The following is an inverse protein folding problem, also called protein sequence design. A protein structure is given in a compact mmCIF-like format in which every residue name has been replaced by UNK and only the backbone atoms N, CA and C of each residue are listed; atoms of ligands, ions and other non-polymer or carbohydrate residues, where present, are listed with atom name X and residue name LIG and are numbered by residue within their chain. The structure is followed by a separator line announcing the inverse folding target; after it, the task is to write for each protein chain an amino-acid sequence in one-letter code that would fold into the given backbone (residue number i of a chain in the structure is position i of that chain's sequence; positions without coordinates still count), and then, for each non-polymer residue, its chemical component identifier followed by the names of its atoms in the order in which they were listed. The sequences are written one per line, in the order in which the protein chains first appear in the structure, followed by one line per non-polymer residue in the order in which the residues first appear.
data_IF_274970558551
#
_entry.id   IF_274970558551
#
_cell.length_a   1.000
_cell.length_b   1.000
_cell.length_c   1.000
_cell.angle_alpha   90.00
_cell.angle_beta   90.00
_cell.angle_gamma   90.00
#
_symmetry.space_group_name_H-M   'P 1'
#
loop_
_entity.id
_entity.type
_entity.pdbx_description
1 polymer ?
#
# COMPACT_ATOMS: atom_id res chain seq x y z
N UNK A 1 -11.28 -17.77 -5.05
CA UNK A 1 -10.56 -16.77 -4.13
C UNK A 1 -9.24 -16.08 -4.78
N UNK A 2 -9.32 -14.61 -4.80
CA UNK A 2 -7.98 -14.26 -5.10
C UNK A 2 -6.81 -14.56 -4.64
N UNK A 3 -5.96 -15.66 -5.64
CA UNK A 3 -4.62 -15.74 -4.69
C UNK A 3 -3.90 -14.56 -4.34
N UNK A 4 -3.22 -14.01 -3.23
CA UNK A 4 -2.74 -13.11 -2.53
C UNK A 4 -1.52 -12.60 -3.82
N UNK A 5 -0.88 -13.50 -4.64
CA UNK A 5 0.14 -13.75 -5.56
C UNK A 5 1.41 -13.27 -4.90
N UNK A 6 1.94 -13.71 -4.18
CA UNK A 6 3.14 -14.27 -3.73
C UNK A 6 4.09 -13.61 -4.35
N UNK A 7 4.25 -14.33 -5.61
CA UNK A 7 5.43 -14.44 -6.83
C UNK A 7 5.30 -12.81 -7.19
N UNK A 8 4.24 -11.96 -7.28
CA UNK A 8 3.87 -10.68 -7.97
C UNK A 8 4.52 -9.75 -7.16
N UNK A 9 4.52 -9.87 -5.47
CA UNK A 9 4.44 -8.92 -4.58
C UNK A 9 5.42 -8.94 -3.35
N UNK A 10 6.59 -8.70 -3.77
CA UNK A 10 7.87 -8.38 -3.17
C UNK A 10 8.45 -7.05 -2.85
N UNK A 11 9.22 -7.00 -1.77
CA UNK A 11 9.43 -4.98 -1.38
C UNK A 11 10.86 -4.76 -2.61
N UNK A 12 11.33 -5.77 -3.33
CA UNK A 12 12.41 -4.78 -4.19
C UNK A 12 12.03 -4.95 -5.50
N UNK A 13 10.20 -5.20 -6.04
CA UNK A 13 9.52 -4.80 -7.11
C UNK A 13 9.35 -3.41 -7.46
N UNK A 14 9.82 -3.36 -8.45
CA UNK A 14 9.32 -1.64 -9.04
C UNK A 14 8.09 -1.60 -9.21
N UNK A 15 7.50 -0.49 -8.87
CA UNK A 15 6.00 -0.34 -9.36
C UNK A 15 5.84 -0.06 -10.44
N UNK A 16 6.54 0.33 -11.63
CA UNK A 16 5.96 0.59 -12.89
C UNK A 16 6.64 -1.27 -13.60
N UNK A 17 6.70 -2.10 -12.81
CA UNK A 17 7.16 -3.35 -13.17
C UNK A 17 5.15 -4.27 -12.78
N UNK A 18 4.55 -3.53 -12.27
CA UNK A 18 3.26 -3.91 -12.59
C UNK A 18 2.52 -3.47 -13.53
N UNK A 19 2.50 -4.26 -14.72
CA UNK A 19 1.69 -3.53 -16.00
C UNK A 19 0.06 -3.97 -15.60
N UNK A 20 -0.45 -2.98 -15.46
CA UNK A 20 -1.72 -2.60 -14.92
C UNK A 20 -1.88 -1.16 -14.76
N UNK A 21 -3.12 -0.62 -15.93
CA UNK A 21 -3.26 0.34 -16.32
C UNK A 21 -2.25 1.28 -16.00
N UNK A 22 -2.09 2.57 -15.92
CA UNK A 22 -1.46 3.87 -15.66
C UNK A 22 0.24 3.21 -14.57
N UNK A 23 -0.10 2.07 -13.98
CA UNK A 23 1.08 1.74 -13.17
C UNK A 23 2.27 1.71 -14.11
N UNK A 24 2.15 0.92 -15.23
CA UNK A 24 2.96 0.48 -16.43
C UNK A 24 3.67 1.35 -16.76
N UNK A 25 3.35 2.52 -16.56
CA UNK A 25 4.03 3.96 -16.84
C UNK A 25 4.43 5.18 -15.77
N UNK A 26 4.30 4.65 -14.34
CA UNK A 26 4.73 5.54 -13.47
C UNK A 26 5.91 4.61 -12.70
N UNK A 27 6.69 5.56 -13.37
CA UNK A 27 8.52 5.45 -13.54
C UNK A 27 9.07 6.46 -14.02
N UNK A 28 10.51 6.49 -13.88
CA UNK A 28 10.75 7.66 -14.47
C UNK A 28 11.05 9.02 -13.97
N UNK A 29 10.48 8.92 -12.53
CA UNK A 29 10.39 9.85 -11.56
C UNK A 29 11.61 11.06 -11.13
N UNK A 30 10.85 12.69 -11.46
CA UNK A 30 12.12 13.39 -11.64
C UNK A 30 12.35 13.66 -10.25
N UNK A 31 13.54 13.54 -9.36
CA UNK A 31 14.40 14.56 -8.53
C UNK A 31 14.19 16.27 -8.25
N UNK A 32 13.55 16.66 -7.38
CA UNK A 32 13.11 18.31 -7.31
C UNK A 32 14.32 18.57 -7.45
N UNK A 33 14.61 19.73 -8.20
CA UNK A 33 15.88 20.29 -8.76
C UNK A 33 17.28 19.52 -9.26
N UNK A 34 17.18 18.78 -9.58
CA UNK A 34 17.94 17.63 -10.71
C UNK A 34 17.50 17.51 -11.91
N UNK A 35 18.14 17.13 -12.65
CA UNK A 35 18.66 16.31 -14.21
C UNK A 35 18.07 14.84 -13.54
N UNK A 36 18.42 14.28 -12.56
CA UNK A 36 18.41 12.68 -12.28
C UNK A 36 17.04 12.09 -12.11
N UNK A 37 16.78 11.19 -12.21
CA UNK A 37 15.55 10.22 -12.57
C UNK A 37 15.47 9.00 -12.21
N UNK A 38 14.40 8.33 -11.05
CA UNK A 38 14.45 6.75 -9.95
C UNK A 38 12.63 6.62 -10.84
N UNK A 39 13.28 5.43 -10.49
CA UNK A 39 12.11 4.23 -9.83
C UNK A 39 12.22 3.92 -8.94
N UNK A 40 10.74 3.94 -8.13
CA UNK A 40 10.29 3.52 -6.72
C UNK A 40 10.27 2.00 -6.51
N UNK A 41 10.96 1.63 -5.42
CA UNK A 41 10.28 -0.39 -5.26
C UNK A 41 8.36 -0.36 -3.89
N UNK A 42 8.40 -1.06 -4.76
CA UNK A 42 7.28 -1.31 -3.02
C UNK A 42 7.92 -1.45 -1.74
N UNK A 43 8.90 -1.79 -1.31
CA UNK A 43 9.64 -1.73 0.08
C UNK A 43 9.78 -0.55 0.32
N UNK A 44 10.56 0.55 -0.69
CA UNK A 44 10.35 2.19 -0.73
C UNK A 44 9.41 2.61 -0.08
N UNK A 45 8.17 2.79 -0.50
CA UNK A 45 6.79 2.83 -0.48
C UNK A 45 6.24 2.78 0.89
N UNK A 46 6.45 1.60 0.89
CA UNK A 46 6.24 0.75 2.49
C UNK A 46 7.17 1.10 3.92
N UNK A 47 8.68 1.53 3.63
CA UNK A 47 9.51 2.25 4.52
C UNK A 47 9.77 3.53 4.78
N UNK A 48 8.93 4.11 3.76
CA UNK A 48 9.07 5.40 3.90
C UNK A 48 10.74 6.49 3.59
N UNK A 49 10.98 5.46 2.24
CA UNK A 49 12.09 5.64 1.95
C UNK A 49 12.16 6.19 0.32
N UNK A 50 10.86 6.47 0.06
CA UNK A 50 10.85 6.35 -1.52
C UNK A 50 10.83 7.83 -2.33
N UNK A 51 11.41 9.04 -1.36
CA UNK A 51 11.68 10.13 -1.91
C UNK A 51 10.65 10.96 -2.43
N UNK A 52 9.33 10.26 -2.20
CA UNK A 52 7.89 11.04 -2.34
C UNK A 52 7.48 12.08 -1.06
N UNK A 53 7.14 13.24 -1.55
CA UNK A 53 6.33 14.22 -0.11
C UNK A 53 5.25 13.50 0.11
N UNK A 54 5.12 13.86 1.03
CA UNK A 54 3.50 13.76 2.07
C UNK A 54 2.91 14.42 1.18
N UNK A 55 1.67 14.07 1.65
CA UNK A 55 0.34 14.85 0.69
C UNK A 55 -0.72 14.36 0.66
N UNK A 56 -2.03 14.65 1.31
CA UNK A 56 -3.26 14.88 1.95
C UNK A 56 -4.39 14.89 0.47
N UNK A 57 -4.05 15.89 -0.32
CA UNK A 57 -4.59 16.42 -1.53
C UNK A 57 -4.44 15.34 -2.72
N UNK A 58 -3.44 14.76 -3.06
CA UNK A 58 -2.90 14.24 -4.42
C UNK A 58 -4.15 13.24 -4.69
N UNK A 59 -4.75 13.34 -5.79
CA UNK A 59 -6.16 12.69 -6.09
C UNK A 59 -5.91 11.51 -7.31
N UNK A 60 -4.74 11.48 -7.93
CA UNK A 60 -4.36 10.57 -8.69
C UNK A 60 -3.17 10.66 -9.38
N UNK A 61 -2.36 9.39 -10.07
CA UNK A 61 -1.08 9.34 -10.51
C UNK A 61 0.15 10.82 -10.96
N UNK A 62 -0.83 11.03 -11.85
CA UNK A 62 -0.40 12.53 -12.11
C UNK A 62 -0.16 13.66 -11.71
N UNK A 63 -0.26 13.74 -10.45
CA UNK A 63 -0.70 14.61 -9.40
C UNK A 63 0.87 14.54 -8.96
N UNK A 64 0.80 13.11 -8.60
CA UNK A 64 2.02 12.81 -7.58
C UNK A 64 3.41 12.75 -8.42
N UNK A 65 3.27 12.33 -9.65
CA UNK A 65 4.24 12.68 -10.82
C UNK A 65 4.65 13.73 -10.41
N UNK A 66 3.81 15.05 -10.94
CA UNK A 66 4.26 16.05 -11.39
C UNK A 66 5.05 16.23 -10.10
N UNK A 67 4.56 16.44 -8.74
CA UNK A 67 4.98 16.74 -7.51
C UNK A 67 6.85 16.31 -6.96
N UNK A 68 7.18 15.40 -7.91
CA UNK A 68 8.45 14.95 -8.04
C UNK A 68 8.98 14.28 -6.82
N UNK A 69 10.15 13.65 -6.56
CA UNK A 69 10.85 13.31 -5.44
C UNK A 69 11.77 14.32 -4.67
N UNK A 70 11.56 14.73 -3.16
CA UNK A 70 12.14 15.15 -2.40
C UNK A 70 13.67 14.41 -2.19
N UNK A 71 14.05 13.00 -2.52
CA UNK A 71 15.27 12.86 -2.36
C UNK A 71 15.81 11.46 -3.22
N UNK A 72 17.27 10.83 -3.32
CA UNK A 72 16.92 9.89 -3.97
C UNK A 72 16.56 8.72 -2.96
N UNK A 73 15.67 7.78 -3.73
CA UNK A 73 15.07 6.60 -3.33
C UNK A 73 15.90 5.96 -2.56
N UNK A 74 15.83 5.26 -1.13
CA UNK A 74 16.96 4.55 -0.22
C UNK A 74 17.57 5.30 0.20
N UNK A 75 18.07 6.92 0.18
CA UNK A 75 19.44 7.64 1.05
C UNK A 75 18.72 8.37 1.76
N UNK A 76 17.03 8.30 1.94
CA UNK A 76 16.72 9.22 3.05
C UNK A 76 15.52 8.39 3.78
N UNK A 77 14.71 9.16 4.64
CA UNK A 77 13.77 9.05 4.82
C UNK A 77 12.80 9.91 5.64
N UNK A 78 11.37 9.94 5.69
CA UNK A 78 10.70 11.01 5.33
C UNK A 78 8.78 10.11 5.18
N UNK A 79 7.56 10.48 6.50
CA UNK A 79 6.46 10.27 5.72
C UNK A 79 6.26 10.67 4.27
N UNK A 80 5.43 9.94 3.80
CA UNK A 80 5.09 10.45 2.26
C UNK A 80 3.57 9.70 2.15
N UNK A 81 3.24 10.30 1.04
CA UNK A 81 2.03 9.67 0.03
C UNK A 81 2.47 7.85 -0.46
N UNK A 82 3.25 7.52 -0.13
CA UNK A 82 3.60 5.68 -0.19
C UNK A 82 2.46 5.00 -0.24
N UNK A 83 1.93 4.87 1.08
CA UNK A 83 0.73 4.17 1.64
C UNK A 83 -0.41 4.00 0.62
N UNK A 84 -0.49 5.60 0.30
CA UNK A 84 -1.79 5.71 -0.73
C UNK A 84 -1.49 5.20 -2.35
N UNK A 85 -0.64 4.97 -2.62
CA UNK A 85 -0.43 4.77 -4.08
C UNK A 85 -0.43 3.45 -4.01
N UNK A 86 0.25 2.39 -3.07
CA UNK A 86 0.33 1.03 -2.40
C UNK A 86 -1.53 0.79 -2.20
N UNK A 87 -1.97 1.47 -1.62
CA UNK A 87 -3.83 1.47 -1.93
C UNK A 87 -4.13 1.31 -3.18
N UNK A 88 -3.78 2.32 -4.25
CA UNK A 88 -4.56 1.94 -5.24
C UNK A 88 -3.74 1.04 -6.21
N UNK A 89 -2.24 0.74 -6.02
CA UNK A 89 -2.08 -0.39 -7.04
C UNK A 89 -2.73 -1.45 -6.46
N UNK A 90 -3.07 -2.08 -4.96
CA UNK A 90 -3.87 -3.18 -4.86
C UNK A 90 -5.11 -2.80 -5.48
N UNK A 91 -5.87 -1.89 -5.16
CA UNK A 91 -7.30 -1.57 -5.83
C UNK A 91 -7.35 -2.05 -7.29
N UNK A 92 -5.88 -1.32 -8.53
CA UNK A 92 -6.13 -2.00 -9.90
C UNK A 92 -5.22 -3.07 -10.14
N UNK A 93 -4.59 -3.53 -8.96
CA UNK A 93 -3.60 -4.73 -9.40
C UNK A 93 -4.88 -6.23 -9.54
N UNK A 94 -5.71 -5.66 -8.36
CA UNK A 94 -6.75 -6.71 -8.37
C UNK A 94 -8.37 -6.79 -8.93
N UNK A 95 -8.58 -5.52 -9.99
CA UNK A 95 -9.50 -4.80 -10.51
C UNK A 95 -10.39 -4.58 -9.75
N UNK A 96 -10.26 -3.97 -8.98
CA UNK A 96 -11.41 -3.77 -7.09
C UNK A 96 -12.32 -2.44 -7.66
N UNK A 97 -13.31 -1.86 -7.28
CA UNK A 97 -13.90 -0.47 -7.44
C UNK A 97 -13.35 0.17 -6.97
N UNK A 98 -12.83 0.13 -5.84
CA UNK A 98 -12.50 1.03 -4.82
C UNK A 98 -11.41 -0.14 -4.14
N UNK A 99 -10.61 1.12 -3.34
CA UNK A 99 -9.18 0.81 -1.82
C UNK A 99 -10.32 0.13 -1.15
N UNK A 100 -11.25 0.10 -0.68
CA UNK A 100 -11.95 -0.37 -0.11
C UNK A 100 -12.78 -1.74 -0.06
N UNK A 101 -12.97 -2.03 -1.35
CA UNK A 101 -13.42 -3.48 -2.15
C UNK A 101 -11.96 -4.24 -2.22
N UNK A 102 -10.78 -3.61 -2.33
CA UNK A 102 -9.35 -4.78 -2.40
C UNK A 102 -9.30 -4.57 -1.01
N UNK A 103 -9.47 -4.61 0.17
CA UNK A 103 -9.00 -4.46 1.54
C UNK A 103 -10.56 -5.25 2.30
N UNK A 104 -11.64 -4.86 1.83
CA UNK A 104 -12.60 -6.11 1.68
C UNK A 104 -12.14 -7.73 1.63
N UNK A 105 -11.99 -7.66 0.32
CA UNK A 105 -11.28 -9.23 0.32
C UNK A 105 -10.30 -9.54 0.07
N UNK A 106 -8.75 -9.01 0.60
CA UNK A 106 -7.48 -9.00 0.86
C UNK A 106 -7.57 -9.17 2.37
N UNK A 107 -8.87 -8.46 3.43
CA UNK A 107 -7.91 -8.13 4.87
C UNK A 107 -9.16 -9.03 5.05
N UNK A 108 -10.04 -8.03 5.58
CA UNK A 108 -11.00 -7.20 6.04
C UNK A 108 -11.98 -9.21 6.19
N UNK A 109 -12.24 -9.65 5.42
CA UNK A 109 -13.57 -10.88 5.01
C UNK A 109 -12.66 -12.11 5.30
N UNK A 110 -11.22 -12.21 4.66
CA UNK A 110 -10.44 -12.95 5.28
C UNK A 110 -10.35 -13.23 7.23
N UNK A 111 -10.48 -12.35 7.49
CA UNK A 111 -10.12 -12.50 9.06
C UNK A 111 -11.37 -12.02 10.17
N UNK A 112 -12.63 -11.93 8.98
CA UNK A 112 -13.73 -11.77 9.77
C UNK A 112 -13.85 -10.27 10.72
N UNK A 113 -13.19 -9.41 9.97
CA UNK A 113 -13.38 -7.94 10.47
C UNK A 113 -14.49 -7.43 9.83
N UNK A 114 -15.78 -7.48 10.27
CA UNK A 114 -16.85 -6.91 9.85
C UNK A 114 -17.33 -5.62 10.18
N UNK A 115 -17.11 -5.06 11.52
CA UNK A 115 -16.88 -3.62 11.37
C UNK A 115 -15.53 -2.57 11.17
N UNK A 116 -15.22 -3.13 9.74
CA UNK A 116 -13.77 -2.38 9.47
C UNK A 116 -14.08 -1.81 8.13
N UNK A 117 -13.80 -0.57 8.03
CA UNK A 117 -14.10 0.16 6.67
C UNK A 117 -13.40 1.49 6.29
N UNK A 118 -13.04 2.00 5.26
CA UNK A 118 -12.96 3.49 5.27
C UNK A 118 -14.04 4.17 5.25
N UNK A 119 -13.86 5.31 6.35
CA UNK A 119 -15.48 5.68 6.63
C UNK A 119 -14.93 7.34 5.98
N UNK A 120 -16.04 7.42 4.86
CA UNK A 120 -16.51 8.40 3.74
C UNK A 120 -17.07 9.37 4.54
N UNK A 121 -17.18 9.98 6.12
CA UNK A 121 -17.87 11.01 6.67
C UNK A 121 -16.90 11.70 6.89
N UNK A 122 -15.42 10.92 7.11
CA UNK A 122 -14.42 11.90 7.87
C UNK A 122 -13.13 12.03 6.14
N UNK A 123 -13.16 11.52 5.41
CA UNK A 123 -12.63 11.49 4.19
C UNK A 123 -12.41 12.60 3.65
N UNK A 124 -13.35 12.87 3.16
CA UNK A 124 -13.63 14.64 2.04
C UNK A 124 -12.80 15.31 2.85
N UNK A 125 -13.39 15.17 4.25
CA UNK A 125 -12.37 16.86 5.08
C UNK A 125 -10.64 16.63 4.77
N UNK A 126 -10.12 15.56 5.20
CA UNK A 126 -8.57 15.62 5.31
C UNK A 126 -7.90 14.75 3.91
N UNK A 127 -8.94 13.89 3.30
CA UNK A 127 -8.40 13.22 2.24
C UNK A 127 -9.05 13.33 0.74
N UNK A 128 -8.59 13.72 -0.65
CA UNK A 128 -9.28 14.10 -1.25
C UNK A 128 -9.52 12.71 -2.49
N UNK A 129 -9.31 11.72 -1.55
CA UNK A 129 -9.25 10.90 -2.72
C UNK A 129 -9.14 10.02 -1.69
N UNK A 130 -9.99 8.50 -2.54
CA UNK A 130 -9.07 6.98 -1.45
C UNK A 130 -7.63 6.96 -0.92
N UNK A 131 -7.57 6.89 0.46
CA UNK A 131 -6.77 7.22 1.39
C UNK A 131 -6.23 5.74 1.44
N UNK A 132 -5.31 5.17 1.13
CA UNK A 132 -4.91 4.40 1.48
C UNK A 132 -4.14 4.51 2.49
N UNK A 133 -3.27 5.74 2.81
CA UNK A 133 -2.93 6.32 3.80
C UNK A 133 -3.59 6.43 5.15
N UNK A 134 -4.98 6.26 5.21
CA UNK A 134 -5.84 6.80 6.48
C UNK A 134 -7.07 6.60 6.21
N UNK A 135 -7.89 6.69 7.58
CA UNK A 135 -9.00 7.03 6.88
C UNK A 135 -10.03 5.73 7.36
N UNK A 136 -9.47 5.07 7.88
CA UNK A 136 -9.91 3.52 8.60
C UNK A 136 -10.94 3.49 9.84
N UNK A 137 -11.93 3.34 9.91
CA UNK A 137 -12.90 3.06 11.23
C UNK A 137 -12.63 1.41 11.28
N UNK A 138 -12.75 1.15 12.57
CA UNK A 138 -12.80 -0.17 13.07
C UNK A 138 -12.84 -0.45 14.58
N UNK A 139 -13.25 -1.71 15.15
CA UNK A 139 -13.47 -1.65 16.10
C UNK A 139 -12.25 -2.37 16.98
N UNK A 140 -11.96 -2.80 18.40
CA UNK A 140 -11.29 -3.28 19.49
C UNK A 140 -10.90 -4.73 18.83
N UNK A 141 -12.35 -5.30 18.75
CA UNK A 141 -12.44 -6.36 18.74
C UNK A 141 -11.93 -6.82 17.10
N UNK A 142 -12.19 -6.47 16.25
CA UNK A 142 -11.47 -6.52 14.65
C UNK A 142 -9.62 -6.32 14.12
N UNK A 143 -9.48 -5.16 15.20
CA UNK A 143 -8.02 -4.84 15.23
C UNK A 143 -7.33 -5.97 16.02
N UNK A 144 -7.69 -6.47 17.05
CA UNK A 144 -7.49 -7.82 17.46
C UNK A 144 -7.25 -9.19 16.63
N UNK A 145 -8.34 -9.41 15.98
CA UNK A 145 -7.66 -10.52 14.73
C UNK A 145 -7.17 -9.92 13.99
N UNK A 146 -6.74 -8.88 13.49
CA UNK A 146 -5.59 -8.51 12.89
C UNK A 146 -4.38 -8.75 13.38
N UNK A 147 -4.28 -8.26 14.67
CA UNK A 147 -3.24 -8.00 15.24
C UNK A 147 -2.73 -9.87 15.35
N UNK A 148 -3.49 -10.52 15.68
CA UNK A 148 -3.38 -11.98 16.59
C UNK A 148 -2.35 -12.68 14.85
N UNK A 149 -2.97 -12.27 13.67
CA UNK A 149 -2.82 -12.85 12.38
C UNK A 149 -1.27 -12.45 12.06
N UNK A 150 -0.93 -11.23 12.24
CA UNK A 150 0.62 -11.12 12.61
C UNK A 150 1.04 -11.79 13.67
N UNK A 151 1.21 -12.07 15.16
CA UNK A 151 2.03 -12.60 15.90
C UNK A 151 1.78 -13.64 15.27
N UNK A 152 1.19 -14.30 14.64
CA UNK A 152 1.17 -16.15 14.05
C UNK A 152 1.42 -15.79 12.54
N UNK A 153 2.28 -14.83 12.41
CA UNK A 153 3.40 -14.83 11.11
C UNK A 153 2.00 -15.14 10.03
N UNK A 154 0.97 -13.94 9.98
CA UNK A 154 -0.29 -14.78 8.16
C UNK A 154 -0.77 -15.82 8.58
N UNK A 155 -1.08 -16.43 9.90
CA UNK A 155 -2.04 -16.74 10.34
C UNK A 155 -3.35 -16.53 11.10
N UNK A 156 -4.48 -16.86 10.41
CA UNK A 156 -5.85 -16.29 11.65
C UNK A 156 -6.14 -16.93 12.26
N UNK A 157 -6.98 -16.36 13.42
CA UNK A 157 -7.36 -17.23 14.59
C UNK A 157 -7.78 -18.34 14.32
N UNK A 158 -8.52 -18.56 13.12
CA UNK A 158 -9.02 -19.78 12.69
C UNK A 158 -8.35 -21.35 12.60
N UNK A 159 -6.75 -20.24 11.72
CA UNK A 159 -6.09 -21.69 11.57
C UNK A 159 -5.74 -21.58 10.04
N UNK A 160 -6.80 -20.00 9.65
CA UNK A 160 -6.64 -20.08 8.02
C UNK A 160 -5.52 -19.17 7.75
N UNK A 161 -4.64 -19.39 6.71
CA UNK A 161 -3.50 -18.90 5.90
C UNK A 161 -3.46 -18.12 5.41
N UNK A 162 -3.04 -16.79 5.71
CA UNK A 162 -3.43 -15.17 4.69
C UNK A 162 -1.93 -15.32 3.71
N UNK A 163 -0.67 -15.54 4.41
CA UNK A 163 0.51 -15.52 4.14
C UNK A 163 1.10 -16.38 4.62
N UNK A 164 1.54 -17.32 4.11
CA UNK A 164 2.60 -18.38 4.53
C UNK A 164 3.61 -17.97 5.47
N UNK A 165 4.25 -18.85 6.34
CA UNK A 165 5.47 -17.79 6.86
C UNK A 165 6.73 -18.10 6.41
N UNK A 166 7.26 -18.28 5.23
CA UNK A 166 8.05 -18.28 4.44
C UNK A 166 8.05 -16.93 3.67
N UNK A 167 7.03 -16.66 3.29
CA UNK A 167 7.09 -15.14 2.59
C UNK A 167 6.87 -14.10 3.82
N UNK A 168 6.64 -14.78 4.80
CA UNK A 168 6.13 -13.70 6.14
C UNK A 168 7.94 -13.30 6.37
N UNK A 169 8.33 -14.65 6.92
CA UNK A 169 10.27 -14.15 6.89
C UNK A 169 11.01 -13.16 6.07
N UNK A 170 10.44 -13.54 4.41
CA UNK A 170 11.45 -12.71 4.03
C UNK A 170 10.91 -11.02 3.43
N UNK A 171 9.57 -11.36 3.61
CA UNK A 171 8.98 -9.64 3.37
C UNK A 171 8.43 -8.89 4.38
N UNK A 172 7.75 -9.20 5.18
CA UNK A 172 7.36 -8.68 6.88
C UNK A 172 8.32 -8.18 7.87
N UNK A 173 9.36 -9.20 7.63
CA UNK A 173 10.17 -8.77 8.95
C UNK A 173 11.42 -8.86 8.27
N UNK A 174 11.83 -8.13 7.60
CA UNK A 174 13.89 -7.98 6.96
C UNK A 174 14.05 -7.13 8.24
N UNK A 175 14.97 -8.11 8.82
CA UNK A 175 15.74 -7.39 9.93
C UNK A 175 17.12 -6.56 9.30
#
# INVERSE_FOLDING_TARGET
LMHTKPADWHPDKFVNDFKVGRWSTFGNLALAGSKKRFNVTIGQLLMHTSGFPMTLTAVCLDVVRMQGLCFEPGTGWSYSIGHRLLGWLLRDYWHKPSVQAAFDELVYKPLGMSSTHFANWFTPFFFMAEAGDGGITSTAADLRRFAVAVLRKGRASDGRILIDEANWDAWAMRN
#
